data_IF_365680462674
#
_entry.id   IF_365680462674
#
_cell.length_a   1.000
_cell.length_b   1.000
_cell.length_c   1.000
_cell.angle_alpha   90.00
_cell.angle_beta   90.00
_cell.angle_gamma   90.00
#
_symmetry.space_group_name_H-M   'P 1'
#
loop_
_entity.id
_entity.type
_entity.pdbx_description
1 polymer ?
#
# COMPACT_ATOMS: atom_id res chain seq x y z
N UNK A 1 -13.87 -6.37 0.23
CA UNK A 1 -12.73 -5.33 -0.37
C UNK A 1 -11.61 -5.42 1.22
N UNK A 2 -10.28 -5.20 0.57
CA UNK A 2 -9.50 -5.35 1.57
C UNK A 2 -8.98 -3.52 2.19
N UNK A 3 -8.57 -3.70 3.67
CA UNK A 3 -8.00 -2.60 4.01
C UNK A 3 -6.58 -2.65 3.87
N UNK A 4 -5.49 -1.27 3.87
CA UNK A 4 -4.76 -1.66 3.71
C UNK A 4 -4.46 -0.19 4.74
N UNK A 5 -3.46 -0.24 5.58
CA UNK A 5 -2.54 0.74 6.07
C UNK A 5 -1.17 0.91 6.20
N UNK A 6 -1.12 2.05 5.79
CA UNK A 6 0.68 2.48 5.43
C UNK A 6 1.28 2.25 6.69
N UNK A 7 2.29 2.10 7.17
CA UNK A 7 2.85 1.32 8.63
C UNK A 7 4.27 1.69 8.51
N UNK A 8 4.80 1.31 7.42
CA UNK A 8 6.33 2.44 7.62
C UNK A 8 6.56 3.12 6.52
N UNK A 9 7.56 4.50 6.97
CA UNK A 9 7.71 5.21 5.95
C UNK A 9 8.49 4.74 4.35
N UNK A 10 8.31 5.53 3.71
CA UNK A 10 8.79 4.99 2.03
C UNK A 10 9.99 5.78 1.88
N UNK A 11 10.56 6.60 2.96
CA UNK A 11 12.12 7.32 2.86
C UNK A 11 13.24 6.37 2.76
N UNK A 12 13.82 6.54 1.87
CA UNK A 12 14.71 5.88 1.70
C UNK A 12 14.96 4.55 1.07
N UNK A 13 13.40 4.81 0.59
CA UNK A 13 13.02 3.10 -0.60
C UNK A 13 12.90 3.73 -2.42
N UNK A 14 13.08 2.51 -2.50
CA UNK A 14 12.60 2.87 -4.16
C UNK A 14 12.18 3.71 -4.45
N UNK A 15 12.14 4.04 -6.04
CA UNK A 15 11.23 5.25 -6.36
C UNK A 15 9.62 4.49 -7.00
N UNK A 16 10.22 3.11 -7.44
CA UNK A 16 9.20 2.29 -7.74
C UNK A 16 8.18 2.17 -6.55
N UNK A 17 8.75 2.17 -5.31
CA UNK A 17 8.10 1.95 -4.12
C UNK A 17 7.14 3.02 -3.73
N UNK A 18 7.88 3.83 -3.55
CA UNK A 18 7.07 5.19 -3.52
C UNK A 18 5.53 5.59 -4.53
N UNK A 19 6.28 5.48 -5.74
CA UNK A 19 4.99 5.33 -6.57
C UNK A 19 4.02 4.57 -6.54
N UNK A 20 4.59 3.45 -5.96
CA UNK A 20 3.39 1.89 -5.77
C UNK A 20 2.44 2.83 -4.32
N UNK A 21 2.67 3.04 -3.99
CA UNK A 21 2.28 3.60 -2.37
C UNK A 21 1.68 4.93 -2.59
N UNK A 22 1.81 5.72 -4.25
CA UNK A 22 0.76 6.91 -4.44
C UNK A 22 -0.05 6.53 -5.07
N UNK A 23 0.08 5.44 -6.12
CA UNK A 23 -0.95 4.89 -7.06
C UNK A 23 -1.98 4.19 -6.28
N UNK A 24 -1.33 3.44 -4.69
CA UNK A 24 -2.67 3.15 -4.07
C UNK A 24 -3.27 4.33 -3.43
N UNK A 25 -3.66 5.26 -3.36
CA UNK A 25 -4.14 6.32 -3.08
C UNK A 25 -3.86 6.67 -1.26
N UNK A 26 -2.51 6.57 -1.08
CA UNK A 26 -1.94 7.05 -0.05
C UNK A 26 -1.32 8.51 0.29
N UNK A 27 -1.63 9.28 1.14
CA UNK A 27 -1.52 10.74 1.31
C UNK A 27 -0.71 10.88 2.40
N UNK A 28 -0.46 9.74 3.39
CA UNK A 28 0.47 10.15 4.26
C UNK A 28 1.00 8.79 4.74
N UNK A 29 1.77 8.96 5.95
CA UNK A 29 1.78 7.92 6.88
C UNK A 29 0.46 7.33 7.54
N UNK A 30 0.80 5.82 8.12
CA UNK A 30 -0.71 5.15 8.95
C UNK A 30 -1.81 5.78 8.74
N UNK A 31 -1.83 6.17 6.93
CA UNK A 31 -3.21 6.17 6.78
C UNK A 31 -4.28 4.29 6.00
N UNK A 32 -4.79 4.38 6.41
CA UNK A 32 -5.90 3.53 5.72
C UNK A 32 -6.76 3.32 5.11
N UNK A 33 -6.89 2.88 3.57
CA UNK A 33 -7.28 2.85 2.63
C UNK A 33 -8.10 1.37 2.28
N UNK A 34 -9.20 1.56 1.50
CA UNK A 34 -9.48 0.33 0.90
C UNK A 34 -9.95 -0.03 -0.38
N UNK A 35 -9.77 -0.95 -1.44
CA UNK A 35 -9.31 -1.10 -2.05
C UNK A 35 -10.15 -2.65 -2.37
N UNK A 36 -10.63 -2.75 -3.84
CA UNK A 36 -11.38 -3.96 -4.39
C UNK A 36 -10.31 -5.30 -4.19
N UNK A 37 -10.20 -6.09 -3.68
CA UNK A 37 -9.61 -7.71 -3.93
C UNK A 37 -9.57 -7.85 -5.30
N UNK A 38 -8.75 -7.29 -5.91
CA UNK A 38 -8.21 -7.72 -7.37
C UNK A 38 -6.65 -8.09 -7.69
N UNK A 39 -6.06 -8.43 -9.00
CA UNK A 39 -5.09 -9.32 -9.03
C UNK A 39 -3.96 -8.08 -9.07
N UNK A 40 -5.00 -6.78 -9.40
CA UNK A 40 -3.68 -5.87 -9.51
C UNK A 40 -3.15 -5.21 -8.48
N UNK A 41 -4.28 -4.70 -7.82
CA UNK A 41 -4.52 -4.24 -6.57
C UNK A 41 -3.37 -5.17 -5.67
N UNK A 42 -3.69 -6.19 -5.68
CA UNK A 42 -2.74 -7.63 -5.08
C UNK A 42 -1.59 -7.44 -5.20
N UNK A 43 -0.98 -7.11 -6.58
CA UNK A 43 0.38 -6.92 -7.12
C UNK A 43 1.09 -5.93 -6.68
N UNK A 44 0.65 -4.93 -6.52
CA UNK A 44 1.06 -3.50 -6.30
C UNK A 44 1.29 -3.57 -4.47
N UNK A 45 -0.28 -4.17 -3.71
CA UNK A 45 0.48 -4.24 -2.42
C UNK A 45 1.53 -5.40 -2.08
N UNK A 46 1.78 -6.23 -3.15
CA UNK A 46 2.93 -7.21 -2.81
C UNK A 46 4.17 -6.38 -2.80
N UNK A 47 4.32 -5.85 -4.04
CA UNK A 47 5.46 -4.70 -3.75
C UNK A 47 6.13 -4.19 -2.99
N UNK A 48 4.82 -3.79 -1.90
CA UNK A 48 5.30 -2.95 -1.06
C UNK A 48 4.50 -3.28 0.36
N UNK A 49 4.77 -4.73 0.64
CA UNK A 49 4.20 -5.27 1.56
C UNK A 49 4.80 -5.01 2.47
N UNK A 50 6.27 -4.92 2.63
CA UNK A 50 6.78 -4.69 4.38
C UNK A 50 6.76 -3.74 4.50
N UNK A 51 6.24 -2.54 3.62
CA UNK A 51 5.48 -0.91 4.27
C UNK A 51 4.21 -0.56 4.58
N UNK A 52 3.10 -1.86 4.52
CA UNK A 52 1.91 -1.59 4.86
C UNK A 52 1.34 -2.82 4.95
N UNK A 53 0.44 -2.72 5.72
CA UNK A 53 -0.86 -3.96 6.57
C UNK A 53 -1.87 -3.92 6.10
N UNK A 54 -1.73 -5.38 5.33
CA UNK A 54 -3.31 -5.80 4.86
C UNK A 54 -4.53 -6.55 5.82
N UNK A 55 -5.56 -5.68 5.87
CA UNK A 55 -6.52 -6.70 6.69
C UNK A 55 -7.40 -7.21 6.01
N UNK A 56 -7.92 -8.11 5.82
CA UNK A 56 -9.22 -8.31 4.83
C UNK A 56 -10.26 -8.39 5.79
N UNK A 57 -11.45 -8.08 5.44
CA UNK A 57 -13.03 -7.68 5.81
C UNK A 57 -13.44 -8.77 5.66
#
# INVERSE_FOLDING_TARGET
>A
MIQITWKNSAIGRTQVQKDTIKALGFKRLNQTIEKPDNPAIRGMIKSVEHLVEVIEA
#
